data_IF_040218727300
#
_entry.id   IF_040218727300
#
_cell.length_a   1.000
_cell.length_b   1.000
_cell.length_c   1.000
_cell.angle_alpha   90.00
_cell.angle_beta   90.00
_cell.angle_gamma   90.00
#
_symmetry.space_group_name_H-M   'P 1'
#
loop_
_entity.id
_entity.type
_entity.pdbx_description
1 polymer ?
#
# COMPACT_ATOMS: atom_id res chain seq x y z
N UNK A 1 -3.82 -20.81 7.39
CA UNK A 1 -4.40 -19.30 6.74
C UNK A 1 -4.05 -18.72 5.81
N UNK A 2 -5.20 -18.55 5.36
CA UNK A 2 -5.48 -17.70 4.27
C UNK A 2 -4.96 -15.94 4.60
N UNK A 3 -4.09 -15.73 3.07
CA UNK A 3 -3.73 -14.49 3.19
C UNK A 3 -5.03 -13.62 3.19
N UNK A 4 -5.16 -12.30 4.30
CA UNK A 4 -6.12 -11.31 4.03
C UNK A 4 -5.63 -9.92 2.85
N UNK A 5 -6.37 -9.09 2.52
CA UNK A 5 -6.09 -8.62 1.62
C UNK A 5 -6.60 -7.19 1.99
N UNK A 6 -5.53 -6.42 2.69
CA UNK A 6 -5.35 -5.05 3.49
C UNK A 6 -5.71 -4.06 2.57
N UNK A 7 -6.46 -3.16 2.45
CA UNK A 7 -6.25 -1.80 1.61
C UNK A 7 -6.47 -0.13 2.71
N UNK A 8 -5.76 0.19 1.84
CA UNK A 8 -6.15 1.33 2.89
C UNK A 8 -5.80 2.99 2.12
N UNK A 9 -7.00 3.82 2.10
CA UNK A 9 -6.79 5.38 1.26
C UNK A 9 -5.50 5.78 1.49
N UNK A 10 -4.65 6.12 0.42
CA UNK A 10 -3.28 6.59 0.70
C UNK A 10 -3.15 8.14 0.19
N UNK A 11 -2.44 8.77 0.30
CA UNK A 11 -2.15 10.11 -0.13
C UNK A 11 -0.40 9.56 -1.02
N UNK A 12 -1.08 8.89 -1.67
CA UNK A 12 -0.31 8.91 -2.90
C UNK A 12 0.61 9.97 -3.44
N UNK A 13 0.11 11.32 -3.81
CA UNK A 13 0.50 12.73 -4.59
C UNK A 13 1.73 13.11 -3.49
N UNK A 14 1.09 13.11 -1.85
CA UNK A 14 2.40 13.16 -0.99
C UNK A 14 3.83 11.91 -1.21
N UNK A 15 2.99 10.76 -0.73
CA UNK A 15 3.95 9.98 -1.04
C UNK A 15 5.19 9.75 -2.08
N UNK A 16 4.60 9.73 -3.54
CA UNK A 16 5.70 10.05 -5.19
C UNK A 16 6.38 11.07 -4.98
N UNK A 17 5.91 12.58 -4.24
CA UNK A 17 6.70 13.78 -3.82
C UNK A 17 7.76 13.97 -3.30
N UNK A 18 7.70 13.02 -2.18
CA UNK A 18 8.68 12.86 -0.41
C UNK A 18 9.11 11.74 -0.33
N UNK A 19 8.50 10.86 -0.14
CA UNK A 19 8.79 9.50 0.05
C UNK A 19 9.47 8.59 -0.92
N UNK A 20 8.89 8.25 -2.29
CA UNK A 20 9.26 7.64 -2.81
C UNK A 20 10.36 7.32 -3.74
N UNK A 21 10.97 8.69 -3.86
CA UNK A 21 12.37 8.86 -4.52
C UNK A 21 13.76 8.42 -3.46
N UNK A 22 13.55 8.48 -2.57
CA UNK A 22 14.05 8.10 -1.39
C UNK A 22 14.14 6.51 -0.87
N UNK A 23 12.95 6.22 -1.13
CA UNK A 23 12.29 4.73 -1.22
C UNK A 23 13.34 4.22 -2.31
N UNK A 24 13.16 4.46 -3.38
CA UNK A 24 13.90 4.05 -4.44
C UNK A 24 15.41 3.40 -4.24
N UNK A 25 15.92 5.17 -4.26
CA UNK A 25 17.64 5.11 -3.47
C UNK A 25 17.51 4.06 -2.83
N UNK A 26 17.02 4.17 -1.31
CA UNK A 26 17.18 3.18 -0.52
C UNK A 26 17.11 1.66 -1.13
N UNK A 27 16.17 1.85 -1.96
CA UNK A 27 16.07 -0.42 -2.22
C UNK A 27 17.45 -0.47 -3.47
N UNK A 28 17.95 0.73 -4.49
CA UNK A 28 19.17 0.11 -5.17
C UNK A 28 20.22 0.25 -4.32
N UNK A 29 20.52 1.40 -3.15
CA UNK A 29 21.65 1.53 -2.71
C UNK A 29 21.94 0.02 -1.49
N UNK A 30 20.78 -0.52 -0.90
CA UNK A 30 20.54 -1.07 -0.10
C UNK A 30 20.99 -0.89 1.47
N UNK A 31 20.78 0.51 1.46
CA UNK A 31 21.01 1.36 2.91
C UNK A 31 19.77 2.11 3.58
N UNK A 32 19.24 2.30 4.42
CA UNK A 32 18.03 2.84 5.22
C UNK A 32 18.20 3.70 5.91
N UNK A 33 19.61 4.22 5.59
CA UNK A 33 19.67 5.68 6.48
C UNK A 33 18.68 7.13 6.11
N UNK A 34 18.49 6.96 4.65
CA UNK A 34 17.83 8.44 4.36
C UNK A 34 16.20 7.98 4.72
N UNK A 35 16.06 6.82 4.99
CA UNK A 35 14.45 6.37 5.22
C UNK A 35 14.48 7.00 6.89
N UNK A 36 15.62 6.21 7.51
CA UNK A 36 15.72 6.49 8.86
C UNK A 36 15.76 8.13 9.28
N UNK A 37 16.72 8.60 8.78
CA UNK A 37 16.45 10.18 8.61
C UNK A 37 15.62 10.75 8.16
N UNK A 38 14.42 10.42 7.46
CA UNK A 38 13.39 10.76 7.21
C UNK A 38 11.65 10.75 8.00
N UNK A 39 12.00 10.07 8.84
CA UNK A 39 11.16 9.50 9.84
C UNK A 39 11.44 10.38 11.19
N UNK A 40 12.63 9.95 11.56
CA UNK A 40 13.39 11.28 12.56
C UNK A 40 12.94 12.36 12.61
N UNK A 41 12.87 12.91 11.62
CA UNK A 41 12.85 14.59 11.16
C UNK A 41 11.72 14.92 11.75
N UNK A 42 10.28 13.79 11.81
CA UNK A 42 8.83 14.56 12.26
C UNK A 42 8.22 13.23 12.66
N UNK A 43 8.92 12.37 13.36
CA UNK A 43 8.26 12.00 14.40
C UNK A 43 7.13 11.31 14.56
N UNK A 44 6.40 12.03 14.71
CA UNK A 44 4.78 12.72 15.66
C UNK A 44 3.90 12.32 14.27
N UNK A 45 4.80 12.33 13.17
CA UNK A 45 3.67 11.96 12.06
C UNK A 45 3.55 10.09 11.35
N UNK A 46 4.47 9.90 12.33
CA UNK A 46 4.61 8.12 11.71
C UNK A 46 3.94 7.09 12.76
N UNK A 47 3.37 6.03 12.63
CA UNK A 47 2.68 5.38 13.73
C UNK A 47 3.42 3.76 12.92
N UNK A 48 3.36 3.30 13.95
CA UNK A 48 3.58 1.32 14.27
C UNK A 48 2.74 1.08 12.77
N UNK A 49 3.35 0.16 12.07
CA UNK A 49 2.70 -0.48 10.78
C UNK A 49 1.72 -1.69 10.94
N UNK A 50 1.78 -2.00 12.51
CA UNK A 50 1.56 -3.37 12.83
C UNK A 50 0.21 -3.07 13.83
N UNK A 51 0.54 -1.52 15.06
CA UNK A 51 -0.43 -1.35 15.97
C UNK A 51 -0.99 -0.57 15.69
N UNK A 52 -0.61 0.38 14.69
CA UNK A 52 -1.18 2.08 14.23
C UNK A 52 -0.56 3.00 15.33
N UNK A 53 -0.28 2.64 16.77
CA UNK A 53 -0.06 3.73 17.25
C UNK A 53 1.02 4.48 17.21
N UNK A 54 1.31 5.99 17.55
CA UNK A 54 2.00 6.90 17.47
C UNK A 54 3.83 6.52 17.61
N UNK A 55 4.40 6.82 16.76
CA UNK A 55 5.76 6.35 17.54
C UNK A 55 6.58 7.13 18.12
N UNK A 56 7.08 6.74 19.15
CA UNK A 56 7.83 6.98 20.03
C UNK A 56 9.07 7.08 19.87
N UNK A 57 10.31 7.94 20.85
CA UNK A 57 11.62 8.32 20.23
C UNK A 57 12.60 6.50 20.58
N UNK A 58 12.20 5.72 21.10
CA UNK A 58 12.42 4.50 20.95
C UNK A 58 12.24 3.58 19.88
N UNK A 59 11.35 3.79 18.87
CA UNK A 59 10.50 3.01 18.13
C UNK A 59 11.58 2.61 17.14
N UNK A 60 12.95 2.42 16.84
CA UNK A 60 13.91 1.76 15.97
C UNK A 60 14.30 0.37 16.91
N UNK A 61 13.92 0.31 17.97
CA UNK A 61 13.45 -1.05 18.89
C UNK A 61 12.20 -1.88 18.41
N UNK A 62 11.50 -1.35 17.73
CA UNK A 62 10.64 -2.22 17.20
C UNK A 62 11.07 -2.75 15.71
N UNK A 63 11.89 -2.13 14.73
CA UNK A 63 12.93 -2.81 14.15
C UNK A 63 13.55 -4.04 14.27
N UNK A 64 13.11 -4.75 13.68
CA UNK A 64 13.86 -6.32 13.97
C UNK A 64 15.29 -6.51 12.73
N UNK A 65 14.94 -6.48 11.98
CA UNK A 65 15.26 -6.76 10.51
C UNK A 65 16.33 -5.72 9.76
N UNK A 66 16.16 -4.57 10.53
CA UNK A 66 16.81 -2.94 9.99
C UNK A 66 17.22 -3.08 8.56
N UNK A 67 16.09 -3.66 7.48
CA UNK A 67 16.42 -3.44 6.29
C UNK A 67 15.75 -2.13 5.82
N UNK A 68 15.99 -2.05 4.43
CA UNK A 68 15.27 -0.89 3.65
C UNK A 68 13.77 -1.51 4.16
N UNK A 69 13.00 -3.02 3.66
CA UNK A 69 11.86 -2.87 3.77
C UNK A 69 11.39 -2.74 5.24
N UNK A 70 11.57 -2.70 6.29
CA UNK A 70 11.16 -2.40 6.82
C UNK A 70 11.22 -1.15 7.56
N UNK A 71 12.21 -0.39 6.95
CA UNK A 71 12.19 1.02 7.80
C UNK A 71 11.17 1.70 6.70
N UNK A 72 11.02 1.25 5.34
CA UNK A 72 10.18 1.79 4.50
C UNK A 72 8.74 1.41 5.23
N UNK A 73 8.60 0.47 5.88
CA UNK A 73 6.93 0.22 6.39
C UNK A 73 6.68 1.04 7.23
N UNK A 74 7.63 1.68 7.91
CA UNK A 74 7.42 2.51 9.17
C UNK A 74 7.28 4.02 8.42
N UNK A 75 7.79 4.13 7.15
CA UNK A 75 8.22 5.15 6.58
C UNK A 75 6.75 6.15 6.17
N UNK A 76 6.29 4.93 5.70
CA UNK A 76 4.72 4.69 4.76
C UNK A 76 3.33 5.18 5.84
N UNK A 77 3.68 4.97 6.87
CA UNK A 77 2.43 5.11 7.96
C UNK A 77 2.04 6.42 8.18
N UNK A 78 2.90 7.49 7.43
CA UNK A 78 2.80 8.84 7.03
C UNK A 78 1.72 9.08 5.92
N UNK A 79 1.28 8.12 5.39
CA UNK A 79 0.54 8.54 3.95
C UNK A 79 -0.86 7.69 3.71
N UNK A 80 -0.97 6.50 4.99
CA UNK A 80 -2.48 5.78 5.55
C UNK A 80 -2.40 5.72 6.46
N UNK A 81 -3.58 5.53 7.45
CA UNK A 81 -4.23 5.02 8.61
C UNK A 81 -4.47 3.66 8.81
N UNK A 82 -2.80 3.00 9.28
CA UNK A 82 -3.07 1.20 9.64
C UNK A 82 -4.56 0.71 10.33
N UNK A 83 -5.05 1.43 11.42
CA UNK A 83 -6.70 0.95 11.98
C UNK A 83 -7.31 0.94 10.78
N UNK A 84 -7.16 1.84 9.52
CA UNK A 84 -8.40 2.51 8.27
C UNK A 84 -8.09 1.28 7.46
N UNK A 85 -8.01 0.03 7.65
CA UNK A 85 -8.30 -1.15 6.53
C UNK A 85 -9.81 -1.06 6.03
N UNK A 86 -9.86 -0.84 4.63
CA UNK A 86 -11.05 -0.96 3.76
C UNK A 86 -11.07 -2.00 2.53
N UNK A 87 -9.85 -2.80 2.70
CA UNK A 87 -9.73 -3.98 2.37
C UNK A 87 -10.41 -5.38 1.86
N UNK A 88 -10.29 -6.11 1.11
CA UNK A 88 -10.94 -7.21 0.70
C UNK A 88 -11.36 -8.58 1.95
N UNK A 89 -10.77 -8.22 2.61
CA UNK A 89 -10.30 -9.40 3.80
C UNK A 89 -10.03 -10.97 3.32
N UNK A 90 -10.44 -11.63 3.64
CA UNK A 90 -10.75 -13.35 3.15
C UNK A 90 -11.27 -13.63 1.79
N UNK A 91 -12.25 -12.65 1.19
CA UNK A 91 -12.54 -12.71 -0.19
C UNK A 91 -12.01 -12.38 -1.76
N UNK A 92 -10.59 -12.01 -0.82
CA UNK A 92 -10.16 -11.24 -2.46
C UNK A 92 -9.30 -12.28 -3.05
N UNK A 93 -9.35 -13.87 -2.81
CA UNK A 93 -8.84 -14.60 -4.14
C UNK A 93 -9.60 -14.54 -5.03
N UNK A 94 -11.19 -14.93 -4.40
CA UNK A 94 -12.39 -15.10 -4.92
C UNK A 94 -12.03 -14.23 -6.45
N UNK A 95 -12.65 -13.15 -5.72
CA UNK A 95 -12.24 -11.31 -5.97
C UNK A 95 -11.22 -11.53 -7.55
N UNK A 96 -10.13 -11.98 -6.98
CA UNK A 96 -9.25 -11.87 -8.04
C UNK A 96 -9.46 -12.55 -9.01
N UNK A 97 -9.32 -14.11 -8.75
CA UNK A 97 -9.72 -14.78 -9.93
C UNK A 97 -11.05 -14.32 -10.79
N UNK A 98 -12.21 -13.77 -10.74
CA UNK A 98 -12.73 -13.30 -11.53
C UNK A 98 -12.05 -11.80 -12.26
N UNK A 99 -11.86 -11.08 -11.83
CA UNK A 99 -11.33 -9.65 -12.10
C UNK A 99 -10.05 -10.80 -13.90
N UNK A 100 -9.43 -11.15 -13.26
CA UNK A 100 -8.90 -11.86 -14.01
C UNK A 100 -9.10 -12.93 -15.20
N UNK A 101 -10.45 -12.68 -14.93
CA UNK A 101 -10.92 -13.91 -16.12
C UNK A 101 -11.74 -12.83 -17.08
N UNK A 102 -11.89 -11.98 -16.15
CA UNK A 102 -13.23 -10.26 -17.07
C UNK A 102 -11.84 -9.45 -17.62
N UNK A 103 -10.74 -9.49 -16.43
CA UNK A 103 -9.98 -7.98 -17.56
C UNK A 103 -8.42 -8.86 -17.79
N UNK A 104 -8.07 -10.15 -17.91
CA UNK A 104 -6.90 -10.66 -17.77
C UNK A 104 -5.61 -10.14 -17.16
N UNK A 105 -6.19 -8.89 -15.86
CA UNK A 105 -5.53 -9.04 -15.22
C UNK A 105 -6.05 -8.42 -13.63
N UNK A 106 -5.32 -8.78 -12.73
CA UNK A 106 -5.85 -8.36 -11.52
C UNK A 106 -5.10 -6.96 -10.49
N UNK A 107 -4.85 -6.02 -11.68
CA UNK A 107 -4.02 -4.48 -10.97
C UNK A 107 -5.33 -4.02 -10.70
N UNK A 108 -6.68 -4.10 -10.28
CA UNK A 108 -7.52 -3.38 -10.38
C UNK A 108 -7.73 -3.99 -8.87
N UNK A 109 -7.43 -4.73 -8.17
CA UNK A 109 -7.37 -5.70 -6.45
C UNK A 109 -6.25 -5.15 -6.29
N UNK A 110 -4.94 -5.42 -6.88
CA UNK A 110 -3.62 -4.82 -6.19
C UNK A 110 -3.06 -3.78 -6.42
N UNK A 111 -3.03 -3.49 -7.67
CA UNK A 111 -2.35 -2.34 -8.41
C UNK A 111 -0.55 -2.77 -8.40
N UNK A 112 0.13 -1.66 -8.04
CA UNK A 112 1.19 -1.93 -9.30
C UNK A 112 2.16 -1.80 -7.90
N UNK A 113 3.27 -3.16 -8.05
CA UNK A 113 4.62 -3.04 -7.09
C UNK A 113 5.25 -1.67 -7.02
N UNK A 114 5.44 -1.04 -6.03
CA UNK A 114 7.14 -0.51 -6.37
C UNK A 114 8.72 -1.11 -6.75
N UNK A 115 8.92 -0.23 -7.58
CA UNK A 115 10.42 -1.07 -7.63
C UNK A 115 11.51 -0.22 -8.56
N UNK A 116 12.77 -0.59 -8.21
CA UNK A 116 14.03 0.28 -8.77
C UNK A 116 15.05 -0.78 -9.34
N UNK A 117 15.36 -1.01 -10.16
CA UNK A 117 17.00 -1.07 -10.69
C UNK A 117 16.21 -3.34 -10.76
N UNK A 118 14.91 -3.68 -10.73
CA UNK A 118 14.75 -4.87 -10.46
C UNK A 118 14.41 -5.66 -8.93
N UNK A 119 14.63 -4.32 -8.10
CA UNK A 119 14.34 -4.69 -6.67
C UNK A 119 13.20 -3.79 -6.55
N UNK A 120 12.47 -4.78 -5.68
CA UNK A 120 10.94 -4.43 -5.27
C UNK A 120 10.46 -4.57 -3.87
N UNK A 121 9.93 -3.03 -3.33
CA UNK A 121 9.56 -2.94 -2.33
C UNK A 121 8.69 -3.84 -1.51
N UNK A 122 8.94 -4.63 -0.33
CA UNK A 122 7.93 -5.71 0.01
C UNK A 122 8.15 -5.99 1.37
N UNK A 123 7.62 -5.10 2.57
CA UNK A 123 7.75 -4.46 3.58
C UNK A 123 7.51 -6.09 4.07
N UNK A 124 6.48 -6.79 4.22
CA UNK A 124 5.65 -8.05 4.81
C UNK A 124 6.52 -9.31 4.09
N UNK A 125 7.15 -8.78 2.96
CA UNK A 125 7.97 -9.89 2.43
C UNK A 125 6.26 -10.92 1.82
N UNK A 126 4.88 -10.31 1.43
CA UNK A 126 3.49 -10.98 0.97
C UNK A 126 3.45 -10.08 -0.18
N UNK A 127 3.69 -9.26 -0.43
CA UNK A 127 3.42 -7.91 -1.37
C UNK A 127 3.16 -6.89 -0.89
N UNK A 128 3.51 -5.71 -1.15
CA UNK A 128 2.76 -4.36 -1.59
C UNK A 128 2.94 -3.46 -2.83
N UNK A 129 1.93 -3.06 -2.81
CA UNK A 129 1.18 -2.49 -4.37
C UNK A 129 0.66 -0.90 -3.98
N UNK A 130 0.54 -0.15 -5.13
CA UNK A 130 0.24 0.65 -4.75
C UNK A 130 -0.96 1.30 -6.11
N UNK A 131 -1.98 1.77 -6.19
CA UNK A 131 -2.72 2.45 -6.95
C UNK A 131 -3.05 4.18 -6.99
N UNK A 132 -3.02 4.95 -7.97
CA UNK A 132 -2.67 6.60 -8.06
C UNK A 132 -4.63 6.47 -8.14
N UNK A 133 -4.61 7.56 -7.74
CA UNK A 133 -6.11 8.24 -8.48
C UNK A 133 -6.27 7.79 -9.61
N UNK A 134 -5.93 7.90 -10.29
CA UNK A 134 -5.63 7.67 -12.27
C UNK A 134 -6.06 6.22 -12.08
N UNK A 135 -5.17 5.44 -11.37
CA UNK A 135 -5.72 4.06 -11.46
C UNK A 135 -7.05 3.21 -10.66
N UNK A 136 -7.43 4.26 -9.69
CA UNK A 136 -8.83 4.30 -8.85
C UNK A 136 -10.25 4.60 -10.18
N UNK A 137 -9.91 5.49 -10.85
CA UNK A 137 -10.78 5.93 -11.50
C UNK A 137 -11.04 5.33 -12.58
N UNK A 138 -9.94 4.62 -13.67
CA UNK A 138 -9.51 4.04 -14.22
C UNK A 138 -10.41 1.88 -13.91
N UNK A 139 -9.71 1.99 -13.21
CA UNK A 139 -10.35 0.64 -12.31
C UNK A 139 -11.95 0.89 -12.28
N UNK A 140 -12.50 1.87 -11.94
CA UNK A 140 -14.00 1.74 -11.25
C UNK A 140 -14.99 1.93 -13.07
N UNK A 141 -14.44 2.44 -13.88
CA UNK A 141 -14.67 2.85 -14.95
C UNK A 141 -14.94 1.42 -15.89
N UNK A 142 -13.55 0.38 -15.79
CA UNK A 142 -13.77 -1.05 -15.99
C UNK A 142 -14.41 -1.67 -15.07
N UNK A 143 -14.55 -2.00 -14.04
CA UNK A 143 -15.59 -2.70 -13.37
C UNK A 143 -17.51 -2.17 -13.59
N UNK A 144 -17.65 -1.12 -13.97
CA UNK A 144 -18.64 -0.69 -14.39
C UNK A 144 -19.71 -1.42 -15.32
N UNK A 145 -18.26 -1.70 -16.54
CA UNK A 145 -18.78 -2.03 -17.59
C UNK A 145 -18.81 -3.57 -17.53
N UNK A 146 -18.98 -4.46 -16.23
CA UNK A 146 -18.88 -5.34 -16.15
C UNK A 146 -20.09 -5.95 -15.24
N UNK A 147 -21.36 -6.51 -15.89
CA UNK A 147 -22.38 -7.34 -15.60
C UNK A 147 -21.75 -8.17 -14.26
N UNK A 148 -21.06 -8.34 -12.96
CA UNK A 148 -20.42 -9.11 -12.57
C UNK A 148 -20.78 -8.76 -11.05
N UNK A 149 -21.77 -9.32 -10.06
CA UNK A 149 -22.36 -8.72 -8.87
C UNK A 149 -20.87 -8.97 -8.09
N UNK A 150 -20.20 -10.71 -8.10
CA UNK A 150 -19.09 -10.54 -7.30
C UNK A 150 -18.28 -9.71 -6.94
N UNK A 151 -17.87 -8.61 -7.96
CA UNK A 151 -17.25 -7.64 -8.33
C UNK A 151 -17.73 -6.48 -7.36
N UNK A 152 -19.09 -5.95 -6.71
CA UNK A 152 -19.39 -5.16 -5.71
C UNK A 152 -17.95 -4.83 -4.58
N UNK A 153 -17.82 -6.06 -3.57
CA UNK A 153 -16.73 -5.90 -2.27
C UNK A 153 -15.55 -4.53 -3.36
N UNK A 154 -15.09 -5.00 -4.54
CA UNK A 154 -13.97 -4.41 -5.23
C UNK A 154 -14.44 -3.23 -5.18
N UNK A 155 -15.61 -2.86 -6.07
CA UNK A 155 -16.16 -1.06 -6.53
C UNK A 155 -16.42 -0.30 -5.22
N UNK A 156 -16.96 -0.82 -4.06
CA UNK A 156 -17.17 -0.57 -3.10
C UNK A 156 -15.83 -0.25 -2.00
N UNK A 157 -15.09 -0.61 -2.63
CA UNK A 157 -13.29 -0.14 -2.04
C UNK A 157 -12.70 0.49 -3.05
N UNK A 158 -13.04 0.96 -3.74
CA UNK A 158 -12.60 1.59 -4.78
C UNK A 158 -13.12 2.73 -4.53
N UNK A 159 -14.07 2.82 -4.57
CA UNK A 159 -15.48 3.85 -3.95
C UNK A 159 -15.36 4.60 -3.06
N UNK A 160 -14.70 4.15 -1.75
CA UNK A 160 -14.28 4.53 -0.77
C UNK A 160 -12.65 5.69 -0.98
N UNK A 161 -11.86 5.07 -1.62
CA UNK A 161 -10.70 5.58 -2.03
C UNK A 161 -11.08 6.64 -2.85
N UNK A 162 -11.97 6.37 -3.98
CA UNK A 162 -12.57 7.73 -5.00
C UNK A 162 -13.22 8.83 -4.38
N UNK A 163 -14.12 8.06 -3.16
CA UNK A 163 -14.76 9.43 -2.72
C UNK A 163 -13.88 10.82 -1.60
N UNK A 164 -12.69 10.26 -1.29
CA UNK A 164 -11.59 10.17 -0.04
C UNK A 164 -10.81 11.06 -1.10
N UNK A 165 -10.90 10.72 -2.54
CA UNK A 165 -9.52 11.71 -3.26
C UNK A 165 -8.49 11.37 -2.81
N UNK A 166 -8.06 9.76 -2.44
CA UNK A 166 -7.04 9.15 -2.41
C UNK A 166 -6.34 8.40 -3.17
N UNK A 167 -5.10 7.56 -3.38
CA UNK A 167 -4.79 6.72 -4.06
C UNK A 167 -4.84 5.37 -3.05
N UNK A 168 -4.77 4.37 -3.18
CA UNK A 168 -4.99 3.18 -2.54
C UNK A 168 -3.42 2.46 -2.16
N UNK A 169 -3.17 2.34 -1.12
CA UNK A 169 -2.22 1.30 -0.44
C UNK A 169 -2.62 -0.55 -0.28
N UNK A 170 -2.01 -1.46 -0.52
CA UNK A 170 -2.60 -2.80 -0.64
C UNK A 170 -1.43 -3.76 -0.05
N UNK A 171 -1.79 -4.51 0.62
CA UNK A 171 -0.72 -5.30 1.67
C UNK A 171 -1.29 -6.78 1.93
N UNK A 172 -0.83 -7.40 3.08
CA UNK A 172 -1.40 -8.38 3.51
C UNK A 172 -1.34 -8.73 4.95
#
# INVERSE_FOLDING_TARGET
MTMEHKAFAFDYDGFERELRPLLQEALVSESPESLVAFVKRDLARFCDPYEGDQLQDDWENLVEAKDVHQYGDFALTKYYNPAADIGLGSEWEEIRVVVERELGTSASVLGRPLAAQGRVFDPGKMGSYFQSRLDIERNIAQLERLDEPRLKPLAMMLDKARAARTGLYVTF
#
